data_IF_013681978155
#
_entry.id   IF_013681978155
#
_cell.length_a   1.000
_cell.length_b   1.000
_cell.length_c   1.000
_cell.angle_alpha   90.00
_cell.angle_beta   90.00
_cell.angle_gamma   90.00
#
_symmetry.space_group_name_H-M   'P 1'
#
loop_
_entity.id
_entity.type
_entity.pdbx_description
1 polymer ?
#
# COMPACT_ATOMS: atom_id res chain seq x y z
N UNK A 1 -54.11 -1.37 14.78
CA UNK A 1 -52.87 -0.91 15.50
C UNK A 1 -52.00 -0.91 14.68
N UNK A 2 -51.44 -0.13 13.79
CA UNK A 2 -49.67 0.00 13.41
C UNK A 2 -49.29 -0.16 14.39
N UNK A 3 -48.42 -1.03 14.69
CA UNK A 3 -47.20 -0.80 15.49
C UNK A 3 -46.04 -0.31 14.95
N UNK A 4 -45.53 0.87 15.86
CA UNK A 4 -45.07 1.77 15.31
C UNK A 4 -43.09 1.31 15.74
N UNK A 5 -42.97 0.35 14.21
CA UNK A 5 -41.71 -0.48 14.05
C UNK A 5 -40.72 0.83 13.52
N UNK A 6 -39.65 0.84 14.08
CA UNK A 6 -38.60 1.36 14.15
C UNK A 6 -37.37 0.89 13.49
N UNK A 7 -36.96 0.94 12.45
CA UNK A 7 -36.22 0.46 11.34
C UNK A 7 -34.87 0.26 12.83
N UNK A 8 -34.22 -0.57 12.41
CA UNK A 8 -32.99 -1.24 13.15
C UNK A 8 -31.90 -1.75 12.45
N UNK A 9 -30.82 -1.08 12.40
CA UNK A 9 -29.57 -2.14 11.79
C UNK A 9 -28.40 -2.44 12.78
N UNK A 10 -28.40 -3.96 12.67
CA UNK A 10 -27.36 -4.49 13.39
C UNK A 10 -25.82 -4.73 12.17
N UNK A 11 -24.66 -4.76 13.34
CA UNK A 11 -23.53 -4.34 12.60
C UNK A 11 -23.03 -6.00 13.49
N UNK A 12 -22.06 -6.66 12.52
CA UNK A 12 -21.62 -8.00 13.02
C UNK A 12 -19.96 -7.69 12.54
N UNK A 13 -18.87 -7.19 13.63
CA UNK A 13 -17.65 -7.16 12.68
C UNK A 13 -16.66 -7.69 14.32
N UNK A 14 -15.37 -8.08 13.43
CA UNK A 14 -14.09 -8.26 14.55
C UNK A 14 -14.11 -6.77 14.77
N UNK A 15 -13.04 -7.07 15.65
CA UNK A 15 -12.54 -5.37 16.28
C UNK A 15 -11.68 -5.55 15.27
N UNK A 16 -11.10 -3.92 14.68
CA UNK A 16 -10.41 -3.40 13.37
C UNK A 16 -9.60 -2.05 13.65
N UNK A 17 -8.21 -2.02 14.07
CA UNK A 17 -7.98 -0.33 14.42
C UNK A 17 -8.32 0.63 13.28
N UNK A 18 -8.31 0.56 11.98
CA UNK A 18 -8.90 1.18 11.09
C UNK A 18 -9.97 1.35 10.63
N UNK A 19 -11.50 0.73 11.35
CA UNK A 19 -12.68 0.89 11.36
C UNK A 19 -12.83 2.05 11.90
N UNK A 20 -14.11 2.81 11.58
CA UNK A 20 -14.97 4.05 11.13
C UNK A 20 -15.74 3.51 12.70
N UNK A 21 -16.21 2.52 13.24
CA UNK A 21 -16.15 1.94 14.27
C UNK A 21 -16.22 2.34 15.63
N UNK A 22 -14.57 2.47 15.13
CA UNK A 22 -13.36 2.43 16.54
C UNK A 22 -13.56 3.77 17.22
N UNK A 23 -13.71 4.76 16.06
CA UNK A 23 -13.97 6.25 16.77
C UNK A 23 -15.35 6.38 17.57
N UNK A 24 -16.42 5.61 16.87
CA UNK A 24 -17.39 5.44 17.79
C UNK A 24 -17.82 5.13 19.09
N UNK A 25 -16.54 3.78 19.24
CA UNK A 25 -16.41 3.43 20.80
C UNK A 25 -15.45 3.63 21.67
N UNK A 26 -14.55 4.48 20.89
CA UNK A 26 -12.89 4.79 21.84
C UNK A 26 -13.56 5.55 23.16
N UNK A 27 -14.55 6.60 22.97
CA UNK A 27 -14.27 7.48 23.94
C UNK A 27 -15.43 6.88 25.20
N UNK A 28 -15.93 6.19 24.98
CA UNK A 28 -17.47 6.02 26.20
C UNK A 28 -17.17 3.99 25.94
N UNK A 29 -17.03 3.59 24.99
CA UNK A 29 -17.14 2.02 25.06
C UNK A 29 -16.36 0.88 25.71
N UNK A 30 -15.15 1.30 25.21
CA UNK A 30 -13.50 0.58 25.06
C UNK A 30 -12.58 1.34 26.85
N UNK A 31 -11.92 0.54 26.70
CA UNK A 31 -10.80 0.69 27.75
C UNK A 31 -9.61 1.73 26.92
N UNK A 32 -9.55 3.05 27.76
CA UNK A 32 -8.69 4.06 26.49
C UNK A 32 -7.42 3.39 26.76
N UNK A 33 -6.49 2.52 27.11
CA UNK A 33 -5.57 2.09 27.12
C UNK A 33 -5.48 1.08 26.35
N UNK A 34 -6.20 0.12 26.38
CA UNK A 34 -6.25 -1.68 26.02
C UNK A 34 -7.44 -1.60 24.92
N UNK A 35 -8.40 -0.92 24.45
CA UNK A 35 -9.04 -0.77 23.36
C UNK A 35 -10.01 -1.89 23.78
N UNK A 36 -9.46 -2.94 24.86
CA UNK A 36 -10.97 -3.72 25.12
C UNK A 36 -12.57 -3.40 25.62
N UNK A 37 -13.17 -3.77 25.21
CA UNK A 37 -14.89 -3.45 25.31
C UNK A 37 -15.07 -3.65 27.04
N UNK A 38 -15.30 -2.49 27.57
CA UNK A 38 -15.69 -1.87 28.90
C UNK A 38 -17.18 -3.11 29.29
N UNK A 39 -17.09 -3.59 30.26
CA UNK A 39 -18.39 -4.98 30.60
C UNK A 39 -19.67 -3.73 31.03
N UNK A 40 -18.95 -2.56 31.96
CA UNK A 40 -20.45 -2.23 32.63
C UNK A 40 -21.15 -1.20 31.44
N UNK A 41 -19.96 -0.55 30.55
CA UNK A 41 -20.88 -0.23 29.11
C UNK A 41 -21.36 -0.73 27.95
N UNK A 42 -20.73 -2.31 28.11
CA UNK A 42 -22.17 -3.29 26.68
C UNK A 42 -23.26 -3.09 27.42
N UNK A 43 -23.95 -2.95 26.31
CA UNK A 43 -25.41 -2.79 25.78
C UNK A 43 -26.22 -0.87 26.06
N UNK A 44 -24.91 -0.62 26.77
CA UNK A 44 -25.54 1.12 27.28
C UNK A 44 -25.76 1.68 26.07
N UNK A 45 -26.96 2.13 25.95
CA UNK A 45 -28.07 2.91 24.86
C UNK A 45 -27.55 4.66 24.91
N UNK A 46 -26.65 4.91 23.80
CA UNK A 46 -26.23 6.11 23.60
C UNK A 46 -26.99 7.09 22.93
N UNK A 47 -26.76 8.30 22.23
CA UNK A 47 -27.80 8.91 21.11
C UNK A 47 -26.80 9.72 20.45
N UNK A 48 -26.63 10.05 18.85
CA UNK A 48 -26.21 10.74 18.64
C UNK A 48 -26.77 11.70 17.52
N UNK A 49 -26.43 12.79 17.17
CA UNK A 49 -26.75 14.00 16.03
C UNK A 49 -25.44 14.06 15.04
N UNK A 50 -25.90 13.79 13.76
CA UNK A 50 -25.40 14.09 13.12
C UNK A 50 -24.72 15.52 12.33
N UNK A 51 -23.96 16.30 12.70
CA UNK A 51 -23.94 17.53 11.98
C UNK A 51 -22.66 17.49 11.03
N UNK A 52 -23.58 17.51 9.45
CA UNK A 52 -22.37 17.24 8.49
C UNK A 52 -21.19 15.99 8.94
N UNK A 53 -19.94 16.13 8.64
CA UNK A 53 -19.13 14.95 9.19
C UNK A 53 -18.64 14.50 10.59
N UNK A 54 -19.09 15.69 11.96
CA UNK A 54 -19.37 15.13 13.13
C UNK A 54 -20.38 14.81 13.83
N UNK A 55 -19.96 13.86 14.39
CA UNK A 55 -20.78 13.23 15.61
C UNK A 55 -21.00 13.47 17.03
N UNK A 56 -22.40 13.61 17.25
CA UNK A 56 -22.45 15.12 18.56
C UNK A 56 -22.91 13.83 19.51
N UNK A 57 -22.57 13.26 20.28
CA UNK A 57 -23.00 12.47 21.32
C UNK A 57 -23.59 12.72 22.94
N UNK A 58 -24.68 12.23 23.48
CA UNK A 58 -25.61 12.46 24.09
C UNK A 58 -25.48 11.16 25.15
N UNK A 59 -25.72 10.83 26.81
CA UNK A 59 -25.91 10.26 27.39
C UNK A 59 -27.80 9.28 27.23
N UNK A 60 -28.43 10.35 27.10
CA UNK A 60 -29.74 9.98 27.21
C UNK A 60 -30.33 11.20 25.62
N UNK A 61 -31.94 11.04 25.76
CA UNK A 61 -32.85 10.83 24.90
C UNK A 61 -33.15 12.76 25.21
N UNK A 62 -33.22 12.93 26.06
CA UNK A 62 -33.77 13.60 26.65
C UNK A 62 -32.46 15.25 26.84
N UNK A 63 -31.50 14.65 26.98
CA UNK A 63 -30.75 15.42 26.56
C UNK A 63 -30.22 16.01 24.98
N UNK A 64 -30.19 15.06 24.34
CA UNK A 64 -30.17 15.12 22.71
C UNK A 64 -31.26 16.39 22.25
N UNK A 65 -32.66 15.77 22.96
CA UNK A 65 -33.66 16.18 22.44
C UNK A 65 -33.95 17.85 22.99
N UNK A 66 -33.60 18.20 23.87
CA UNK A 66 -33.00 19.59 24.56
C UNK A 66 -32.80 20.28 23.29
N UNK A 67 -31.32 19.84 22.39
CA UNK A 67 -30.74 20.62 22.08
C UNK A 67 -30.83 20.83 20.04
N UNK A 68 -31.30 19.57 19.91
CA UNK A 68 -31.90 19.44 18.60
C UNK A 68 -33.16 19.41 18.53
N UNK A 69 -34.57 19.05 19.10
CA UNK A 69 -35.73 19.01 19.40
C UNK A 69 -36.07 17.88 19.27
N UNK A 70 -37.57 17.74 19.53
CA UNK A 70 -37.73 16.40 19.98
C UNK A 70 -38.68 15.78 18.98
N UNK A 71 -38.75 14.40 18.32
CA UNK A 71 -39.76 13.87 17.86
C UNK A 71 -39.19 12.99 16.71
N UNK A 72 -39.70 12.81 15.43
CA UNK A 72 -38.94 11.54 14.46
C UNK A 72 -38.30 12.65 13.57
N UNK A 73 -38.27 13.87 13.70
CA UNK A 73 -37.84 14.99 12.41
C UNK A 73 -36.54 15.64 13.31
N UNK A 74 -36.12 15.18 14.02
CA UNK A 74 -34.56 15.65 15.54
C UNK A 74 -33.24 15.48 14.40
N UNK A 75 -34.12 13.79 14.09
CA UNK A 75 -32.13 13.62 13.10
C UNK A 75 -31.44 12.77 14.68
N UNK A 76 -31.86 12.47 15.10
CA UNK A 76 -31.50 11.66 16.52
C UNK A 76 -31.31 10.22 16.65
N UNK A 77 -30.25 9.95 16.35
CA UNK A 77 -30.55 8.36 16.63
C UNK A 77 -29.80 7.66 17.24
N UNK A 78 -30.17 6.39 17.75
CA UNK A 78 -29.25 5.50 19.42
C UNK A 78 -28.09 5.03 18.79
N UNK A 79 -27.43 4.19 19.46
CA UNK A 79 -26.68 3.16 19.08
C UNK A 79 -25.90 2.59 20.95
N UNK A 80 -26.61 1.29 20.30
CA UNK A 80 -25.61 0.41 21.10
C UNK A 80 -24.44 -0.48 20.92
N UNK A 81 -23.67 -0.84 21.47
CA UNK A 81 -22.34 -1.56 21.25
C UNK A 81 -22.57 -2.50 22.21
N UNK A 82 -22.19 -3.59 22.42
CA UNK A 82 -22.39 -5.16 22.63
C UNK A 82 -20.84 -5.80 22.06
N UNK A 83 -19.53 -5.71 23.12
CA UNK A 83 -19.02 -6.06 23.15
C UNK A 83 -18.92 -7.69 23.62
N UNK A 84 -18.47 -9.19 22.54
CA UNK A 84 -18.23 -10.10 22.86
C UNK A 84 -17.25 -10.89 22.38
N UNK A 85 -16.69 -11.85 22.88
CA UNK A 85 -15.37 -12.54 22.66
C UNK A 85 -15.75 -13.70 22.73
N UNK A 86 -15.06 -14.61 21.79
CA UNK A 86 -15.41 -16.28 21.94
C UNK A 86 -15.67 -17.06 23.17
N UNK A 87 -15.54 -16.43 24.12
CA UNK A 87 -15.47 -17.11 25.38
C UNK A 87 -17.06 -17.03 25.87
N UNK A 88 -17.87 -16.15 25.31
CA UNK A 88 -19.18 -15.27 25.66
C UNK A 88 -20.35 -16.56 24.39
N UNK A 89 -19.60 -17.47 24.33
CA UNK A 89 -20.10 -18.79 22.98
C UNK A 89 -20.17 -19.88 23.51
N UNK A 90 -20.10 -20.61 24.54
CA UNK A 90 -19.92 -21.70 25.35
C UNK A 90 -20.56 -22.77 24.05
N UNK A 91 -21.57 -22.45 23.34
CA UNK A 91 -21.80 -23.62 22.61
C UNK A 91 -20.87 -24.02 21.22
N UNK A 92 -19.94 -22.55 20.73
CA UNK A 92 -18.69 -23.10 20.10
C UNK A 92 -17.73 -23.83 20.80
N UNK A 93 -17.69 -23.47 21.82
CA UNK A 93 -16.21 -24.30 22.76
C UNK A 93 -16.60 -25.63 23.02
N UNK A 94 -17.66 -25.81 23.03
CA UNK A 94 -18.19 -27.38 23.28
C UNK A 94 -17.90 -27.91 21.86
N UNK A 95 -18.06 -27.30 20.76
CA UNK A 95 -18.27 -27.56 19.66
C UNK A 95 -16.84 -27.61 18.67
N UNK A 96 -15.98 -27.28 19.56
CA UNK A 96 -14.57 -26.69 19.14
C UNK A 96 -13.69 -26.87 19.97
N UNK A 97 -13.40 -27.21 21.09
CA UNK A 97 -12.35 -27.10 22.73
C UNK A 97 -11.08 -26.91 22.10
N UNK A 98 -10.60 -26.52 21.10
CA UNK A 98 -9.31 -25.97 20.57
C UNK A 98 -9.13 -25.11 20.02
N UNK A 99 -10.49 -24.16 19.85
CA UNK A 99 -10.57 -22.70 19.23
C UNK A 99 -9.84 -21.71 19.94
N UNK A 100 -9.99 -21.85 21.01
CA UNK A 100 -8.71 -20.94 21.93
C UNK A 100 -7.62 -21.09 22.14
N UNK A 101 -6.79 -22.71 21.19
CA UNK A 101 -5.68 -22.44 21.45
C UNK A 101 -5.36 -22.54 20.31
N UNK A 102 -6.15 -22.18 19.09
CA UNK A 102 -5.83 -22.07 18.01
C UNK A 102 -5.43 -20.63 18.32
N UNK A 103 -6.68 -19.82 18.63
CA UNK A 103 -6.73 -18.32 18.86
C UNK A 103 -4.93 -17.95 19.60
N UNK A 104 -5.03 -18.84 20.75
CA UNK A 104 -3.72 -18.42 21.33
C UNK A 104 -2.27 -18.27 20.48
N UNK A 105 -2.40 -19.36 19.04
CA UNK A 105 -1.41 -19.74 18.28
C UNK A 105 -0.98 -18.85 16.96
N UNK A 106 -2.26 -17.55 17.16
CA UNK A 106 -1.62 -16.40 16.22
C UNK A 106 -0.66 -15.51 16.75
N UNK A 107 0.25 -14.61 15.83
CA UNK A 107 0.80 -13.32 15.74
C UNK A 107 0.15 -12.96 17.16
N UNK A 108 0.70 -11.93 17.79
CA UNK A 108 0.17 -11.13 18.50
C UNK A 108 -1.03 -10.17 18.69
N UNK A 109 -0.78 -9.68 16.97
CA UNK A 109 -1.98 -8.24 17.04
C UNK A 109 -3.09 -9.52 16.75
N UNK A 110 -3.15 -10.17 16.02
CA UNK A 110 -4.26 -11.34 15.84
C UNK A 110 -5.01 -11.69 16.58
N UNK A 111 -4.28 -12.42 17.26
CA UNK A 111 -4.62 -12.79 19.21
C UNK A 111 -5.45 -11.31 19.82
N UNK A 112 -4.74 -10.48 20.20
CA UNK A 112 -5.16 -9.38 20.95
C UNK A 112 -6.72 -9.05 20.36
N UNK A 113 -6.52 -9.18 18.95
CA UNK A 113 -7.59 -8.78 18.37
C UNK A 113 -8.90 -9.59 18.26
N UNK A 114 -8.45 -10.87 18.29
CA UNK A 114 -9.50 -12.16 18.26
C UNK A 114 -9.98 -12.46 19.30
N UNK A 115 -8.78 -12.76 20.25
CA UNK A 115 -8.87 -13.70 21.10
C UNK A 115 -9.31 -12.45 23.02
N UNK A 116 -9.16 -11.34 22.77
CA UNK A 116 -8.81 -10.49 23.62
C UNK A 116 -10.12 -8.90 23.31
N UNK A 117 -10.13 -9.10 22.19
CA UNK A 117 -11.16 -8.32 21.56
C UNK A 117 -10.94 -6.66 21.65
N UNK A 118 -9.29 -6.70 21.29
CA UNK A 118 -9.21 -5.04 21.41
C UNK A 118 -8.85 -4.50 20.26
N UNK A 119 -10.01 -3.40 20.31
CA UNK A 119 -10.22 -2.67 19.04
C UNK A 119 -8.78 -1.64 18.40
N UNK A 120 -7.83 -1.80 19.64
CA UNK A 120 -6.55 -1.14 19.56
C UNK A 120 -5.91 -1.78 18.87
N UNK A 121 -5.45 -2.84 18.90
CA UNK A 121 -4.81 -4.16 18.32
C UNK A 121 -4.38 -3.85 17.20
N UNK A 122 -2.96 -3.28 16.74
CA UNK A 122 -2.42 -2.75 15.87
C UNK A 122 -0.94 -3.90 15.73
N UNK A 123 -0.79 -3.80 14.84
CA UNK A 123 0.98 -4.31 14.66
C UNK A 123 1.36 -2.30 14.94
N UNK A 124 2.32 -1.98 16.22
CA UNK A 124 3.03 -1.18 16.63
C UNK A 124 3.19 -0.66 15.11
N UNK A 125 3.15 0.43 15.19
CA UNK A 125 3.74 1.40 14.15
C UNK A 125 5.37 1.97 14.28
N UNK A 126 5.33 1.66 15.73
CA UNK A 126 6.87 1.96 16.80
C UNK A 126 7.43 1.16 15.95
N UNK A 127 8.18 0.88 14.76
CA UNK A 127 9.07 0.07 14.17
C UNK A 127 8.80 -0.96 13.14
N UNK A 128 8.03 -0.54 11.77
CA UNK A 128 8.60 -0.80 10.58
C UNK A 128 10.04 -0.56 9.93
N UNK A 129 10.37 1.00 10.58
CA UNK A 129 11.56 1.52 10.60
C UNK A 129 12.20 2.25 11.48
N UNK A 130 13.26 2.41 11.58
CA UNK A 130 14.00 3.08 12.36
C UNK A 130 15.50 3.62 11.44
N UNK A 131 15.95 4.83 11.67
CA UNK A 131 16.90 5.24 11.21
C UNK A 131 18.21 4.88 11.68
N UNK A 132 18.19 4.39 12.49
CA UNK A 132 19.46 3.93 13.14
C UNK A 132 19.72 2.46 12.97
N UNK A 133 18.64 2.14 11.96
CA UNK A 133 18.83 0.34 11.59
C UNK A 133 19.71 0.87 10.16
N UNK A 134 19.85 1.72 9.87
CA UNK A 134 20.80 2.05 8.90
C UNK A 134 21.97 2.63 8.61
N UNK A 135 22.94 2.45 7.95
CA UNK A 135 23.96 3.08 7.92
C UNK A 135 24.31 4.34 7.28
N UNK A 136 24.71 5.46 7.34
CA UNK A 136 25.13 6.70 6.57
C UNK A 136 26.36 6.63 6.05
N UNK A 137 26.03 6.41 4.40
CA UNK A 137 27.54 6.70 3.60
C UNK A 137 27.71 7.78 2.58
N UNK A 138 28.74 7.64 2.38
CA UNK A 138 29.36 9.01 1.88
C UNK A 138 29.11 8.91 0.07
N UNK A 139 29.39 7.94 -0.25
CA UNK A 139 28.89 7.20 -1.58
C UNK A 139 28.62 5.65 -1.45
N UNK A 140 27.40 5.38 -2.78
CA UNK A 140 27.13 4.12 -3.12
C UNK A 140 28.24 3.42 -2.98
N UNK A 141 28.43 1.78 -3.18
CA UNK A 141 29.69 0.96 -3.06
C UNK A 141 29.22 0.89 -4.64
N UNK A 142 30.94 1.49 -5.50
CA UNK A 142 30.85 1.07 -6.81
C UNK A 142 30.78 -0.78 -7.43
N UNK A 143 30.83 -1.77 -6.49
CA UNK A 143 30.66 -2.89 -7.17
C UNK A 143 28.71 -3.36 -7.52
N UNK A 144 28.22 -2.31 -6.97
CA UNK A 144 26.81 -2.88 -7.56
C UNK A 144 26.33 -3.75 -8.48
N UNK A 145 25.97 -4.81 -8.15
CA UNK A 145 25.31 -5.46 -9.27
C UNK A 145 24.30 -5.50 -10.16
N UNK A 146 23.03 -5.06 -9.06
CA UNK A 146 21.76 -4.33 -9.67
C UNK A 146 21.57 -3.14 -9.38
N UNK A 147 21.26 -2.38 -10.04
CA UNK A 147 20.44 -0.85 -9.27
C UNK A 147 18.92 -1.13 -10.22
N UNK A 148 18.36 -0.63 -9.36
CA UNK A 148 16.64 -0.49 -9.29
C UNK A 148 16.50 1.20 -9.63
N UNK A 149 15.88 2.04 -9.87
CA UNK A 149 15.03 2.69 -10.12
C UNK A 149 13.67 3.17 -9.99
N UNK A 150 12.63 2.51 -8.77
CA UNK A 150 11.44 2.85 -8.98
C UNK A 150 10.59 4.42 -8.15
N UNK A 151 9.74 4.08 -8.56
CA UNK A 151 8.73 5.62 -9.10
C UNK A 151 7.44 5.21 -8.29
N UNK A 152 6.76 6.47 -7.55
CA UNK A 152 5.37 6.37 -7.25
C UNK A 152 5.22 7.82 -7.92
N UNK A 153 3.57 7.44 -8.38
CA UNK A 153 3.62 8.83 -9.44
C UNK A 153 2.67 9.21 -8.67
N UNK A 154 2.49 10.92 -8.94
CA UNK A 154 1.56 11.56 -8.77
C UNK A 154 1.15 13.01 -9.50
N UNK A 155 0.06 12.99 -9.91
CA UNK A 155 -0.12 14.40 -10.61
C UNK A 155 -0.64 15.65 -10.40
N UNK A 156 -1.01 15.84 -8.93
CA UNK A 156 -1.45 16.83 -8.23
C UNK A 156 -0.55 17.87 -7.89
N UNK A 157 -1.53 19.01 -8.17
CA UNK A 157 -1.14 19.97 -7.64
C UNK A 157 -1.77 21.14 -6.33
N UNK A 158 -0.97 21.62 -5.70
CA UNK A 158 -1.75 22.07 -4.12
C UNK A 158 -2.42 23.25 -4.30
N UNK A 159 -3.55 23.25 -3.83
CA UNK A 159 -4.97 23.80 -4.24
C UNK A 159 -5.50 23.97 -2.76
N UNK A 160 -6.28 25.32 -2.90
CA UNK A 160 -6.73 25.52 -1.49
C UNK A 160 -7.56 24.67 -1.20
N UNK A 161 -8.29 23.44 -1.78
CA UNK A 161 -9.33 22.61 -1.50
C UNK A 161 -7.64 21.55 -1.26
N UNK A 162 -7.22 21.01 -1.91
CA UNK A 162 -6.15 20.47 -1.23
C UNK A 162 -4.51 20.89 -1.06
N UNK A 163 -4.44 21.51 0.10
CA UNK A 163 -3.02 22.11 -0.03
C UNK A 163 -1.87 21.30 -0.26
N UNK A 164 -2.02 19.99 0.34
CA UNK A 164 -0.58 19.41 0.48
C UNK A 164 -1.01 17.76 -0.29
N UNK A 165 -1.21 17.82 -1.76
CA UNK A 165 -1.09 16.58 -2.34
C UNK A 165 -0.09 15.68 -2.54
N UNK A 166 -0.08 14.44 -3.36
CA UNK A 166 0.98 13.09 -2.86
C UNK A 166 2.03 13.75 -3.50
N UNK A 167 3.49 13.78 -4.16
CA UNK A 167 4.40 13.41 -4.08
C UNK A 167 4.69 12.57 -5.31
N UNK A 168 5.32 13.03 -6.23
CA UNK A 168 6.11 11.86 -7.38
C UNK A 168 7.06 11.62 -7.09
N UNK A 169 7.64 10.70 -6.51
CA UNK A 169 8.99 10.41 -5.56
C UNK A 169 9.66 9.46 -6.87
N UNK A 170 10.64 9.15 -6.97
CA UNK A 170 11.85 8.20 -7.50
C UNK A 170 12.98 7.90 -6.24
N UNK A 171 13.32 6.74 -6.06
CA UNK A 171 13.56 6.26 -5.34
C UNK A 171 14.68 5.52 -5.79
N UNK A 172 16.17 5.78 -6.02
CA UNK A 172 17.26 4.84 -6.68
C UNK A 172 17.97 3.74 -5.41
N UNK A 173 18.01 2.49 -5.64
CA UNK A 173 18.46 1.71 -4.53
C UNK A 173 19.48 0.37 -5.48
N UNK A 174 20.70 0.33 -5.13
CA UNK A 174 21.51 -0.74 -5.37
C UNK A 174 21.63 -1.72 -4.28
N UNK A 175 21.74 -3.30 -4.84
CA UNK A 175 22.70 -3.96 -4.45
C UNK A 175 23.63 -4.50 -5.05
N UNK A 176 24.72 -5.12 -3.54
CA UNK A 176 25.96 -5.24 -4.09
C UNK A 176 25.95 -7.03 -3.81
N UNK A 177 27.60 -7.45 -4.05
CA UNK A 177 27.70 -8.86 -3.99
C UNK A 177 27.87 -9.73 -2.65
N UNK A 178 27.63 -8.24 -1.52
CA UNK A 178 28.01 -8.88 -0.51
C UNK A 178 26.36 -9.06 0.19
N UNK A 179 25.20 -8.78 -0.72
CA UNK A 179 24.17 -8.89 -0.13
C UNK A 179 23.58 -7.12 0.67
N UNK A 180 24.45 -6.21 0.26
CA UNK A 180 24.07 -5.04 1.07
C UNK A 180 23.52 -4.25 0.28
N UNK A 181 22.21 -3.62 0.80
CA UNK A 181 21.41 -2.26 -0.04
C UNK A 181 21.54 -1.36 0.26
N UNK A 182 22.04 -0.23 -0.66
CA UNK A 182 22.39 1.00 -0.70
C UNK A 182 20.97 1.88 -1.11
N UNK A 183 20.59 2.86 -0.13
CA UNK A 183 19.81 4.10 -1.56
C UNK A 183 20.53 5.00 -1.81
N UNK A 184 20.51 4.91 -3.39
CA UNK A 184 21.96 5.81 -3.66
C UNK A 184 21.32 7.42 -4.11
N UNK A 185 19.70 7.55 -4.40
CA UNK A 185 19.75 8.76 -4.16
C UNK A 185 17.73 9.03 -4.23
N UNK A 186 17.05 9.92 -3.77
CA UNK A 186 15.68 10.21 -3.75
C UNK A 186 15.71 11.65 -4.51
N UNK A 187 14.94 11.69 -5.45
CA UNK A 187 14.10 12.73 -6.32
C UNK A 187 12.76 13.20 -6.42
N UNK A 188 12.23 14.34 -6.45
CA UNK A 188 10.84 14.56 -5.68
C UNK A 188 10.36 15.63 -6.33
N UNK A 189 8.88 15.65 -6.68
CA UNK A 189 8.44 16.83 -7.76
C UNK A 189 6.73 16.53 -7.32
N UNK A 190 6.02 18.23 -6.73
CA UNK A 190 4.89 17.86 -6.99
C UNK A 190 4.39 19.29 -8.20
N UNK A 191 3.95 18.25 -9.31
CA UNK A 191 4.14 18.90 -10.90
C UNK A 191 2.77 18.38 -11.58
N UNK A 192 2.50 18.78 -12.50
CA UNK A 192 1.55 18.32 -14.09
C UNK A 192 2.60 16.81 -14.46
N UNK A 193 1.69 15.92 -15.16
CA UNK A 193 2.10 15.17 -15.89
C UNK A 193 3.47 15.16 -16.48
N UNK A 194 3.36 16.31 -17.50
CA UNK A 194 4.52 16.77 -18.78
C UNK A 194 5.48 17.37 -17.88
N UNK A 195 5.85 18.08 -16.39
CA UNK A 195 6.69 18.11 -15.98
C UNK A 195 7.40 16.65 -15.07
N UNK A 196 6.72 15.95 -14.76
CA UNK A 196 6.84 14.57 -13.87
C UNK A 196 7.70 13.85 -14.85
N UNK A 197 7.01 13.42 -16.28
CA UNK A 197 7.73 12.93 -17.48
C UNK A 197 8.85 13.77 -17.68
N UNK A 198 9.00 15.16 -18.04
CA UNK A 198 10.54 15.30 -18.40
C UNK A 198 11.68 15.37 -16.92
N UNK A 199 11.54 14.80 -15.78
CA UNK A 199 12.29 14.59 -14.73
C UNK A 199 12.30 13.51 -14.59
N UNK A 200 11.37 12.35 -15.17
CA UNK A 200 11.96 11.00 -15.30
C UNK A 200 12.85 10.44 -16.42
N UNK A 201 12.02 11.20 -17.40
CA UNK A 201 13.44 11.30 -18.22
C UNK A 201 14.78 12.00 -17.88
N UNK A 202 15.11 13.19 -17.48
CA UNK A 202 16.44 13.32 -16.77
C UNK A 202 16.87 12.43 -15.93
N UNK A 203 16.39 12.03 -15.05
CA UNK A 203 16.86 10.62 -13.76
C UNK A 203 17.17 9.30 -14.59
N UNK A 204 16.44 9.25 -15.45
CA UNK A 204 16.80 7.88 -16.15
C UNK A 204 18.59 8.11 -16.70
N UNK A 205 18.50 9.25 -17.81
CA UNK A 205 19.74 9.31 -18.21
C UNK A 205 21.16 9.55 -17.44
N UNK A 206 20.68 9.97 -16.17
CA UNK A 206 21.40 10.22 -15.28
C UNK A 206 22.04 9.21 -14.39
N UNK A 207 20.98 8.59 -13.98
CA UNK A 207 20.86 6.92 -13.54
C UNK A 207 22.03 5.82 -14.66
N UNK A 208 21.53 6.15 -16.35
CA UNK A 208 22.34 5.27 -16.71
C UNK A 208 21.49 4.41 -17.27
N UNK A 209 22.15 3.93 -18.33
CA UNK A 209 21.20 2.69 -18.80
C UNK A 209 20.85 1.30 -18.43
N UNK A 210 22.39 0.92 -17.75
CA UNK A 210 22.89 0.15 -16.61
C UNK A 210 22.01 0.14 -14.92
N UNK A 211 20.48 1.03 -15.16
CA UNK A 211 19.73 1.38 -14.30
C UNK A 211 18.10 0.93 -14.90
N UNK A 212 17.68 -0.73 -13.88
CA UNK A 212 16.15 -0.85 -14.21
C UNK A 212 15.00 0.07 -13.92
N UNK A 213 14.46 0.63 -14.43
CA UNK A 213 13.08 1.53 -14.03
C UNK A 213 12.10 0.92 -13.59
N UNK A 214 11.59 1.43 -12.40
CA UNK A 214 10.29 0.25 -11.80
C UNK A 214 9.42 1.47 -11.84
N UNK A 215 8.12 1.43 -13.09
CA UNK A 215 7.03 2.14 -12.97
C UNK A 215 5.73 1.26 -12.14
N UNK A 216 4.78 1.87 -11.27
CA UNK A 216 3.60 1.14 -11.03
C UNK A 216 2.72 1.16 -12.00
N UNK A 217 2.02 -0.07 -11.73
CA UNK A 217 0.89 -0.47 -12.84
C UNK A 217 -0.27 -0.24 -11.75
N UNK A 218 -1.08 0.91 -11.90
CA UNK A 218 -2.24 1.01 -11.39
C UNK A 218 -3.37 0.39 -12.03
N UNK A 219 -4.06 -0.10 -11.43
CA UNK A 219 -5.43 -1.35 -12.49
C UNK A 219 -6.23 -0.30 -12.92
N UNK A 220 -6.48 0.93 -12.55
CA UNK A 220 -7.08 2.08 -13.19
C UNK A 220 -7.08 2.33 -14.86
N UNK A 221 -7.97 2.05 -15.47
CA UNK A 221 -7.48 2.46 -17.30
C UNK A 221 -6.67 3.45 -17.54
N UNK A 222 -7.07 4.80 -16.97
CA UNK A 222 -6.23 6.13 -17.52
C UNK A 222 -4.40 5.36 -17.05
N UNK A 223 -4.17 5.65 -15.69
CA UNK A 223 -3.20 4.85 -14.75
C UNK A 223 -2.23 4.22 -15.90
N UNK A 224 -2.84 3.11 -16.10
CA UNK A 224 -2.52 1.67 -16.47
C UNK A 224 -1.89 2.70 -18.03
N UNK A 225 -2.66 3.02 -18.76
CA UNK A 225 -2.19 3.52 -20.38
C UNK A 225 -1.16 4.69 -20.12
N UNK A 226 -0.99 5.31 -19.13
CA UNK A 226 0.64 6.20 -18.96
C UNK A 226 1.55 5.49 -18.68
N UNK A 227 1.11 4.10 -17.32
CA UNK A 227 2.49 3.37 -17.39
C UNK A 227 2.97 3.45 -18.74
N UNK A 228 2.31 2.29 -19.56
CA UNK A 228 2.29 1.60 -20.64
C UNK A 228 2.90 2.89 -21.78
N UNK A 229 2.35 3.80 -22.08
CA UNK A 229 3.16 4.81 -22.95
C UNK A 229 4.69 5.11 -22.36
N UNK A 230 4.77 5.50 -21.07
CA UNK A 230 6.30 6.34 -20.12
C UNK A 230 6.96 5.00 -20.89
N UNK A 231 6.52 3.66 -20.77
CA UNK A 231 7.55 2.48 -20.58
C UNK A 231 7.96 2.56 -22.00
N UNK A 232 7.38 2.34 -22.87
CA UNK A 232 7.59 2.75 -24.42
C UNK A 232 8.43 3.67 -24.47
N UNK A 233 8.11 4.72 -24.12
CA UNK A 233 9.19 6.09 -24.72
C UNK A 233 10.58 5.69 -23.89
N UNK A 234 10.56 5.44 -22.51
CA UNK A 234 11.76 5.13 -21.97
C UNK A 234 12.53 3.91 -23.02
N UNK A 235 11.64 2.70 -23.77
CA UNK A 235 12.68 1.67 -24.00
C UNK A 235 13.25 2.10 -25.49
N UNK A 236 12.20 2.90 -26.40
CA UNK A 236 13.15 3.91 -27.49
C UNK A 236 14.21 4.46 -26.97
N UNK A 237 14.21 5.57 -25.79
CA UNK A 237 15.49 5.81 -25.32
C UNK A 237 16.37 4.57 -24.99
N UNK A 238 16.53 3.86 -25.17
CA UNK A 238 17.38 2.78 -24.85
C UNK A 238 17.23 1.99 -23.33
N UNK A 239 16.70 2.91 -22.20
CA UNK A 239 16.10 2.13 -20.51
C UNK A 239 15.57 0.89 -20.79
N UNK A 240 16.03 -0.15 -19.25
CA UNK A 240 15.29 -1.29 -19.53
C UNK A 240 13.93 -0.54 -18.27
N UNK A 241 12.93 -0.90 -18.21
CA UNK A 241 11.74 -0.48 -17.73
C UNK A 241 11.18 -1.95 -17.53
N UNK A 242 10.57 -2.14 -15.90
CA UNK A 242 9.69 -3.14 -15.64
C UNK A 242 8.16 -2.35 -15.07
N UNK A 243 7.20 -3.28 -15.60
CA UNK A 243 5.66 -2.46 -15.02
C UNK A 243 5.78 -3.35 -13.15
N UNK A 244 5.79 -2.96 -12.43
CA UNK A 244 5.05 -3.50 -11.27
C UNK A 244 3.59 -3.00 -10.72
N UNK A 245 2.71 -4.25 -10.75
CA UNK A 245 1.33 -4.43 -10.19
C UNK A 245 1.95 -4.67 -8.39
N UNK A 246 1.36 -4.23 -7.43
CA UNK A 246 1.01 -4.06 -6.36
C UNK A 246 0.12 -4.98 -5.95
N UNK A 247 0.10 -6.16 -5.72
CA UNK A 247 -0.64 -7.28 -5.38
C UNK A 247 -0.98 -7.76 -3.86
N UNK A 248 0.07 -7.24 -2.70
CA UNK A 248 -0.14 -7.51 -1.26
C UNK A 248 -0.11 -5.90 -0.95
N UNK A 249 -0.63 -6.01 0.37
CA UNK A 249 -0.55 -4.96 1.30
C UNK A 249 0.45 -3.90 1.36
N UNK A 250 0.50 -2.68 1.43
CA UNK A 250 1.90 -1.85 1.51
C UNK A 250 2.88 -2.21 2.98
N UNK A 251 2.11 -2.74 4.03
CA UNK A 251 2.95 -3.02 4.85
C UNK A 251 3.51 -4.35 4.53
N UNK A 252 3.14 -5.62 3.96
CA UNK A 252 3.45 -6.47 3.52
C UNK A 252 4.48 -6.23 2.70
N UNK A 253 4.40 -5.74 1.79
CA UNK A 253 5.41 -4.95 0.96
C UNK A 253 6.47 -5.01 0.87
N UNK A 254 6.55 -3.52 2.44
CA UNK A 254 7.25 -2.52 3.03
C UNK A 254 8.15 -4.16 3.76
N UNK A 255 7.80 -4.96 4.52
CA UNK A 255 8.49 -5.67 5.04
C UNK A 255 9.80 -6.47 4.80
N UNK A 256 10.00 -6.84 3.49
CA UNK A 256 11.20 -6.96 3.58
C UNK A 256 12.49 -6.26 3.51
N UNK A 257 11.98 -4.80 3.48
CA UNK A 257 12.84 -3.37 2.82
C UNK A 257 13.11 -3.03 4.66
N UNK A 258 12.17 -3.10 5.99
CA UNK A 258 12.23 -3.36 6.98
C UNK A 258 12.99 -4.15 7.66
N UNK A 259 13.14 -5.35 7.30
CA UNK A 259 13.74 -6.86 7.92
C UNK A 259 14.86 -6.79 7.46
N UNK A 260 15.67 -6.32 6.24
CA UNK A 260 16.93 -6.08 5.78
C UNK A 260 17.70 -4.52 6.37
N UNK A 261 16.95 -3.68 6.82
CA UNK A 261 17.09 -2.73 7.71
C UNK A 261 17.22 -2.95 8.70
N UNK A 262 16.64 -3.73 9.61
CA UNK A 262 16.69 -3.88 10.77
C UNK A 262 18.02 -5.29 11.38
N UNK A 263 18.33 -5.60 10.00
CA UNK A 263 19.45 -6.66 9.82
C UNK A 263 20.77 -6.23 9.98
N UNK A 264 20.33 -4.70 9.45
CA UNK A 264 21.74 -3.43 9.58
C UNK A 264 22.90 -3.81 7.91
N UNK A 265 21.88 -4.28 7.52
CA UNK A 265 22.01 -4.39 5.87
C UNK A 265 21.64 -3.45 4.77
N UNK A 266 20.99 -2.93 5.44
CA UNK A 266 20.50 -1.17 4.23
C UNK A 266 22.02 -0.30 4.55
N UNK A 267 22.24 0.50 3.69
CA UNK A 267 23.23 2.06 3.96
C UNK A 267 22.17 2.86 2.87
N UNK A 268 22.16 4.46 3.21
CA UNK A 268 21.41 5.34 2.94
C UNK A 268 22.64 6.61 2.51
N UNK A 269 22.88 7.01 1.41
CA UNK A 269 23.64 8.14 0.57
C UNK A 269 23.63 9.05 1.71
N UNK A 270 24.40 10.34 2.10
CA UNK A 270 24.20 11.36 2.90
C UNK A 270 23.71 12.06 1.76
N UNK A 271 22.88 12.72 1.76
CA UNK A 271 21.83 13.88 1.05
C UNK A 271 21.17 14.47 1.59
N UNK A 272 20.48 15.54 0.91
CA UNK A 272 19.84 16.69 1.52
C UNK A 272 18.04 16.37 1.57
N UNK A 273 17.94 15.14 0.97
CA UNK A 273 16.48 13.97 0.89
C UNK A 273 16.22 13.23 2.11
N UNK A 274 17.59 13.14 2.85
CA UNK A 274 17.70 12.58 3.89
C UNK A 274 16.38 12.51 5.09
N UNK A 275 16.47 13.98 5.24
CA UNK A 275 15.40 14.19 6.63
C UNK A 275 13.96 14.14 6.07
N UNK A 276 13.84 13.97 4.75
CA UNK A 276 12.63 13.69 4.38
C UNK A 276 12.02 12.42 4.28
N UNK A 277 13.17 11.70 3.72
CA UNK A 277 13.15 10.19 3.54
C UNK A 277 12.79 9.42 5.05
N UNK A 278 13.61 9.78 5.43
CA UNK A 278 13.86 8.92 7.26
C UNK A 278 12.43 9.41 7.89
N UNK A 279 12.12 10.61 7.79
CA UNK A 279 10.52 11.21 8.54
C UNK A 279 9.31 10.19 8.09
N UNK A 280 9.28 10.30 6.74
CA UNK A 280 8.69 9.83 6.05
C UNK A 280 8.04 7.80 6.31
N UNK A 281 9.35 6.94 6.57
CA UNK A 281 9.82 6.15 6.58
C UNK A 281 9.41 5.38 8.53
N UNK A 282 9.95 6.62 9.37
CA UNK A 282 9.66 6.42 10.60
C UNK A 282 8.27 6.22 10.96
N UNK A 283 7.52 7.44 10.19
CA UNK A 283 6.01 7.43 10.56
C UNK A 283 4.77 6.64 9.55
N UNK A 284 5.85 6.03 8.91
CA UNK A 284 4.59 4.53 7.97
C UNK A 284 3.95 3.57 9.16
N UNK A 285 3.03 3.22 8.97
CA UNK A 285 2.24 2.03 9.76
C UNK A 285 0.74 1.81 8.99
N UNK A 286 1.21 1.96 7.68
CA UNK A 286 0.07 1.95 6.28
C UNK A 286 -1.01 2.20 6.68
N UNK A 287 -1.60 2.83 7.64
CA UNK A 287 -2.49 4.40 7.42
C UNK A 287 -2.49 4.81 6.08
N UNK A 288 -3.30 4.95 5.36
CA UNK A 288 -3.66 5.27 3.53
C UNK A 288 -4.05 6.93 4.11
N UNK A 289 -3.76 7.30 5.30
CA UNK A 289 -4.08 9.02 5.22
C UNK A 289 -2.58 9.04 5.81
N UNK A 290 -2.03 8.84 5.68
CA UNK A 290 0.03 9.35 6.20
C UNK A 290 0.59 8.95 4.32
N UNK A 291 1.50 9.98 4.47
CA UNK A 291 2.44 9.70 3.03
C UNK A 291 3.09 8.67 3.58
N UNK A 292 3.05 7.95 2.16
CA UNK A 292 4.03 6.60 2.05
C UNK A 292 4.41 6.55 0.48
N UNK A 293 4.51 7.52 -0.36
CA UNK A 293 5.25 7.52 -1.85
C UNK A 293 6.48 6.75 -1.34
N UNK A 294 7.67 7.04 -0.72
CA UNK A 294 8.64 6.75 -0.40
C UNK A 294 9.06 5.39 -0.14
N UNK A 295 7.68 4.87 0.50
CA UNK A 295 7.67 3.57 1.04
C UNK A 295 7.53 2.79 -0.36
N UNK A 296 7.00 2.72 -0.62
CA UNK A 296 6.43 1.99 -1.99
C UNK A 296 7.14 1.84 -2.75
N UNK A 297 8.32 3.17 -3.28
CA UNK A 297 9.58 2.83 -4.25
C UNK A 297 10.51 2.19 -3.35
N UNK A 298 10.53 2.11 -2.42
CA UNK A 298 11.47 1.41 -0.99
C UNK A 298 11.00 -0.61 -1.42
N UNK A 299 9.65 -0.14 -1.68
CA UNK A 299 9.09 -2.10 -1.66
C UNK A 299 9.32 -2.50 -3.07
N UNK A 300 9.25 -1.53 -3.76
CA UNK A 300 9.41 -1.95 -5.47
C UNK A 300 11.25 -2.20 -5.68
N UNK A 301 11.90 -1.39 -5.47
CA UNK A 301 12.77 -1.27 -5.48
C UNK A 301 13.62 -3.23 -4.81
N UNK A 302 12.91 -3.58 -3.68
CA UNK A 302 13.36 -4.83 -2.68
C UNK A 302 12.71 -5.76 -3.55
N UNK A 303 11.56 -5.63 -4.24
CA UNK A 303 10.73 -6.32 -4.97
C UNK A 303 11.98 -6.99 -6.10
N UNK A 304 11.81 -6.05 -7.25
CA UNK A 304 12.95 -6.37 -8.15
C UNK A 304 14.70 -6.48 -7.87
N UNK A 305 15.11 -6.20 -7.01
CA UNK A 305 16.66 -6.51 -6.40
C UNK A 305 16.12 -7.97 -5.57
N UNK A 306 15.65 -8.29 -5.33
CA UNK A 306 15.59 -9.99 -4.92
C UNK A 306 14.68 -10.88 -5.56
N UNK A 307 14.34 -10.55 -7.26
CA UNK A 307 14.13 -11.34 -8.32
C UNK A 307 15.58 -11.96 -8.35
N UNK A 308 15.53 -13.24 -8.45
CA UNK A 308 16.28 -13.65 -9.42
C UNK A 308 16.80 -13.34 -10.86
N UNK A 309 17.12 -12.32 -11.34
CA UNK A 309 16.54 -11.59 -12.93
C UNK A 309 18.79 -11.88 -13.23
N UNK A 310 18.79 -13.41 -13.42
CA UNK A 310 19.28 -13.70 -14.67
C UNK A 310 18.97 -13.46 -15.66
N UNK A 311 18.79 -12.12 -16.58
CA UNK A 311 18.93 -11.79 -17.49
C UNK A 311 19.17 -12.58 -18.30
N UNK A 312 18.96 -13.40 -19.51
CA UNK A 312 19.72 -14.59 -20.63
C UNK A 312 20.01 -13.31 -21.43
N UNK A 313 21.39 -13.32 -21.33
CA UNK A 313 22.07 -11.95 -22.70
C UNK A 313 21.30 -12.60 -23.80
N UNK A 314 20.75 -11.67 -24.06
CA UNK A 314 20.03 -11.31 -25.48
C UNK A 314 20.63 -10.87 -26.29
N UNK A 315 22.04 -11.79 -26.53
CA UNK A 315 22.58 -11.11 -27.91
C UNK A 315 21.72 -11.33 -28.99
N UNK A 316 21.31 -10.44 -29.53
CA UNK A 316 20.76 -10.14 -30.99
C UNK A 316 21.33 -11.12 -31.98
N UNK A 317 20.97 -11.92 -32.41
CA UNK A 317 21.61 -12.65 -33.64
C UNK A 317 22.00 -11.76 -34.60
N UNK A 318 23.42 -11.96 -34.95
CA UNK A 318 24.05 -11.02 -35.73
C UNK A 318 23.38 -11.23 -37.00
N UNK A 319 22.97 -10.18 -37.57
CA UNK A 319 21.88 -9.68 -38.85
C UNK A 319 23.19 -9.44 -39.73
N UNK A 320 24.48 -9.67 -39.68
CA UNK A 320 25.30 -9.75 -40.73
C UNK A 320 25.69 -11.37 -41.93
N UNK A 321 24.36 -11.61 -42.04
CA UNK A 321 24.54 -12.55 -42.79
C UNK A 321 23.18 -12.97 -43.51
N UNK A 322 23.67 -12.33 -45.18
CA UNK A 322 22.85 -12.69 -46.76
C UNK A 322 21.20 -12.53 -46.20
N UNK A 323 21.18 -11.56 -47.21
CA UNK A 323 19.81 -11.42 -47.53
C UNK A 323 18.83 -12.69 -47.81
N UNK A 324 17.55 -12.73 -47.27
CA UNK A 324 17.20 -13.97 -47.60
C UNK A 324 15.96 -13.77 -49.24
N UNK A 325 16.48 -12.93 -50.02
CA UNK A 325 15.46 -12.45 -50.57
C UNK A 325 16.08 -12.22 -52.15
N UNK A 326 17.08 -12.94 -52.02
CA UNK A 326 18.32 -13.68 -53.26
C UNK A 326 18.10 -15.03 -54.05
N UNK A 327 17.61 -15.60 -52.93
CA UNK A 327 17.10 -16.91 -53.27
C UNK A 327 15.71 -17.00 -54.14
N UNK A 328 14.95 -15.92 -54.63
CA UNK A 328 13.72 -16.18 -55.05
C UNK A 328 13.64 -16.08 -56.66
N UNK A 329 14.74 -16.07 -57.57
CA UNK A 329 14.35 -15.86 -58.87
C UNK A 329 15.05 -17.65 -59.37
N UNK A 330 13.78 -18.58 -59.68
CA UNK A 330 14.20 -19.80 -60.14
C UNK A 330 13.20 -21.02 -60.32
N UNK A 331 12.15 -20.94 -60.90
CA UNK A 331 11.13 -21.55 -61.29
C UNK A 331 9.93 -22.37 -61.12
N UNK A 332 8.87 -21.59 -61.82
CA UNK A 332 7.76 -21.65 -62.31
C UNK A 332 7.15 -23.19 -62.08
N UNK A 333 6.32 -23.77 -60.88
CA UNK A 333 5.22 -24.82 -61.53
C UNK A 333 4.43 -24.81 -60.47
N UNK A 334 3.13 -24.72 -60.98
CA UNK A 334 1.60 -25.22 -60.20
C UNK A 334 1.49 -25.43 -58.81
N UNK A 335 0.14 -24.58 -58.85
CA UNK A 335 -0.43 -24.78 -57.55
C UNK A 335 -1.70 -26.23 -57.95
N UNK A 336 -1.98 -26.37 -56.91
CA UNK A 336 -3.84 -27.04 -56.66
C UNK A 336 -4.32 -26.56 -55.65
N UNK A 337 -5.77 -25.45 -55.87
CA UNK A 337 -6.59 -25.43 -55.27
C UNK A 337 -6.53 -26.78 -54.19
N UNK A 338 -7.34 -26.25 -52.94
CA UNK A 338 -8.01 -27.07 -52.19
C UNK A 338 -9.23 -26.22 -51.38
N UNK A 339 -10.56 -26.64 -51.71
CA UNK A 339 -11.85 -25.83 -51.62
C UNK A 339 -12.15 -26.82 -50.30
N UNK A 340 -12.75 -25.79 -49.01
CA UNK A 340 -13.65 -26.25 -47.93
C UNK A 340 -13.79 -27.67 -47.56
N UNK A 341 -13.98 -28.12 -46.16
CA UNK A 341 -15.20 -28.59 -45.56
C UNK A 341 -15.10 -27.79 -44.42
N UNK A 342 -16.46 -26.83 -44.58
CA UNK A 342 -17.56 -26.53 -43.11
C UNK A 342 -17.69 -28.07 -42.33
N UNK A 343 -17.84 -28.32 -41.16
CA UNK A 343 -18.14 -29.22 -39.70
C UNK A 343 -18.07 -28.36 -38.75
#
# INVERSE_FOLDING_TARGET
AYVDYKPQMFLMTNPDYNSFLRAWLEDFYLDPQTGIPLPEKTGYKRYFFRQGNAMLWYNSLEEAEAVHGAGNESGISSFTFIGATCRDNPPLLKAQPDYISRLMSLPRVEKERLLDGSWFARQESAGLFKREWVGLVDHANGRARQRIRAWDFAFSLPSEQYPNPDWTRGVLMSKDEAKVYTVEDVVSIRNRVHEVEKLVFQTAIQDGQDVIISIPLDPAAAAGAYAKDLQRKLAEMGFSCRLTKPVKSKITRFAPFSSIAQAGFVNVVKANWNKDFFDELEVFDGDPKKKDDQVDCCSDCMLLLNRDTTIPNFTLPDFTGSNPFDSMTGSTSSFPAFSSIIN
#
